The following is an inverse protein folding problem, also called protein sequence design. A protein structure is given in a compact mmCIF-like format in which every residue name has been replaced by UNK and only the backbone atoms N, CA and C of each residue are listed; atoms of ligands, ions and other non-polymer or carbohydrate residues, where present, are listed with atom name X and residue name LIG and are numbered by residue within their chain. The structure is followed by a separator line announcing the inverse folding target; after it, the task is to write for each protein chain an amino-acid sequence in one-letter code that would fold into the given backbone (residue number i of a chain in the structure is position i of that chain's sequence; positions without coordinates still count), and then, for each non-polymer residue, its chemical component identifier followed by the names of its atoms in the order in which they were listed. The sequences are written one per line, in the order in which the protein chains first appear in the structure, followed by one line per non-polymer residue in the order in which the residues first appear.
data_IF_779248537503
#
_entry.id   IF_779248537503
#
_cell.length_a   1.000
_cell.length_b   1.000
_cell.length_c   1.000
_cell.angle_alpha   90.00
_cell.angle_beta   90.00
_cell.angle_gamma   90.00
#
_symmetry.space_group_name_H-M   'P 1'
#
loop_
_entity.id
_entity.type
_entity.pdbx_description
1 polymer ?
#
# COMPACT_ATOMS: atom_id res chain seq x y z
N UNK A 1 24.82 13.53 28.56
CA UNK A 1 24.09 14.24 28.60
C UNK A 1 23.17 14.42 28.25
N UNK A 2 21.78 14.11 28.06
CA UNK A 2 20.47 14.14 27.29
C UNK A 2 20.08 15.48 27.13
N UNK A 3 20.38 16.42 26.52
CA UNK A 3 19.65 18.28 26.62
C UNK A 3 18.21 17.47 25.70
N UNK A 4 17.47 18.04 26.99
CA UNK A 4 15.86 17.89 26.68
C UNK A 4 15.53 18.39 25.44
N UNK A 5 15.10 18.18 24.34
CA UNK A 5 14.57 18.54 23.32
C UNK A 5 13.63 19.69 23.36
N UNK A 6 12.60 19.21 24.39
CA UNK A 6 11.29 20.61 24.41
C UNK A 6 12.09 21.57 25.28
N UNK A 7 12.56 21.48 26.40
CA UNK A 7 13.69 22.85 27.32
C UNK A 7 14.24 23.90 25.83
N UNK A 8 14.87 23.05 25.25
CA UNK A 8 15.75 24.05 24.15
C UNK A 8 14.99 24.39 23.12
N UNK A 9 13.89 24.44 22.78
CA UNK A 9 12.95 24.55 21.45
C UNK A 9 12.25 25.75 22.32
N UNK A 10 12.16 25.66 23.48
CA UNK A 10 11.29 26.98 24.53
C UNK A 10 12.42 27.71 24.56
N UNK A 11 13.65 27.69 24.66
CA UNK A 11 14.48 28.83 24.99
C UNK A 11 14.69 29.56 23.63
N UNK A 12 15.01 28.62 22.40
CA UNK A 12 15.08 29.55 21.36
C UNK A 12 13.98 30.02 20.86
N UNK A 13 12.47 29.74 21.04
CA UNK A 13 12.16 30.34 20.86
C UNK A 13 11.54 31.70 21.65
N UNK A 14 11.95 31.94 23.34
CA UNK A 14 12.65 32.98 23.83
C UNK A 14 13.58 34.39 23.18
N UNK A 15 14.55 33.23 22.91
CA UNK A 15 15.21 33.93 22.08
C UNK A 15 15.14 35.02 20.87
N UNK A 16 14.29 34.38 20.36
CA UNK A 16 13.91 34.76 18.67
C UNK A 16 12.87 36.00 19.12
N UNK A 17 11.89 35.69 19.95
CA UNK A 17 10.81 37.03 20.37
C UNK A 17 11.04 37.44 21.61
N UNK A 18 11.77 37.38 22.64
CA UNK A 18 12.26 38.00 23.85
C UNK A 18 10.92 37.84 24.62
N UNK A 19 10.21 37.51 24.70
CA UNK A 19 8.90 37.82 24.76
C UNK A 19 8.32 36.15 25.27
N UNK A 20 8.09 35.87 26.77
CA UNK A 20 6.97 34.75 26.87
C UNK A 20 5.82 34.33 26.18
N UNK A 21 5.42 35.10 26.12
CA UNK A 21 3.89 35.69 25.34
C UNK A 21 4.18 34.81 24.12
N UNK A 22 4.66 35.81 23.59
CA UNK A 22 4.57 35.61 22.20
C UNK A 22 5.75 33.93 21.72
N UNK A 23 6.56 33.21 22.53
CA UNK A 23 6.80 32.00 22.55
C UNK A 23 6.26 31.22 22.75
N UNK A 24 4.99 31.49 23.73
CA UNK A 24 3.63 30.62 23.78
C UNK A 24 2.96 30.05 22.94
N UNK A 25 2.33 31.43 22.42
CA UNK A 25 1.88 31.51 21.19
C UNK A 25 2.34 30.09 19.76
N UNK A 26 3.83 31.11 19.34
CA UNK A 26 4.46 29.91 18.52
C UNK A 26 4.45 28.47 18.92
N UNK A 27 5.11 27.95 19.89
CA UNK A 27 4.95 26.69 20.34
C UNK A 27 3.63 26.15 20.27
N UNK A 28 2.42 26.80 20.45
CA UNK A 28 1.14 26.16 20.75
C UNK A 28 0.67 25.74 22.58
N UNK A 29 2.16 26.49 23.76
CA UNK A 29 1.89 26.00 24.79
C UNK A 29 1.17 26.88 25.68
N UNK A 30 1.10 26.69 27.54
CA UNK A 30 0.60 28.01 27.75
C UNK A 30 1.95 28.62 28.29
N UNK A 31 1.87 30.08 28.98
CA UNK A 31 3.22 30.96 28.80
C UNK A 31 4.05 30.21 30.51
N UNK A 32 2.75 29.90 31.69
CA UNK A 32 3.40 28.85 32.53
C UNK A 32 4.27 27.45 32.09
N UNK A 33 4.00 26.80 31.05
CA UNK A 33 4.75 26.03 30.53
C UNK A 33 6.01 26.49 29.83
N UNK A 34 6.27 26.82 29.15
CA UNK A 34 7.61 27.93 28.33
C UNK A 34 8.57 28.51 29.70
N UNK A 35 7.47 29.20 30.58
CA UNK A 35 8.09 29.31 31.82
C UNK A 35 9.40 28.58 32.51
N UNK A 36 8.35 26.92 32.55
CA UNK A 36 8.80 25.90 33.66
C UNK A 36 9.76 25.40 32.98
N UNK A 37 9.97 25.15 31.85
CA UNK A 37 11.09 24.56 31.24
C UNK A 37 11.99 25.64 30.55
N UNK A 38 11.73 26.80 30.31
CA UNK A 38 13.31 27.70 30.73
C UNK A 38 14.05 27.31 31.79
N UNK A 39 12.92 27.62 33.21
CA UNK A 39 13.59 27.30 33.92
C UNK A 39 14.51 25.82 34.19
N UNK A 40 13.94 24.55 34.03
CA UNK A 40 14.13 23.22 33.80
C UNK A 40 15.51 23.71 32.91
N UNK A 41 15.60 23.99 31.94
CA UNK A 41 17.21 23.96 31.11
C UNK A 41 18.27 24.70 31.77
N UNK A 42 17.61 26.52 32.06
CA UNK A 42 18.70 26.87 33.00
C UNK A 42 19.05 25.69 34.64
N UNK A 43 18.19 25.21 35.43
CA UNK A 43 18.66 24.39 35.77
C UNK A 43 19.43 22.85 35.50
N UNK A 44 19.84 22.33 34.87
CA UNK A 44 20.12 21.59 33.73
C UNK A 44 21.56 22.02 33.53
N UNK A 45 21.86 22.73 32.74
CA UNK A 45 22.48 23.54 32.41
C UNK A 45 23.36 24.56 33.65
N UNK A 46 23.11 24.79 34.35
CA UNK A 46 23.62 25.31 36.08
C UNK A 46 23.98 26.94 35.54
N UNK A 47 23.13 27.27 34.26
CA UNK A 47 23.66 28.73 34.18
C UNK A 47 22.27 29.85 34.08
N UNK A 48 22.15 30.47 34.36
CA UNK A 48 20.98 31.75 33.87
C UNK A 48 21.28 32.08 32.48
N UNK A 49 19.95 31.50 31.61
CA UNK A 49 20.10 32.28 30.83
C UNK A 49 19.33 33.53 29.99
N UNK A 50 18.10 33.79 31.14
CA UNK A 50 16.90 35.20 30.84
C UNK A 50 17.00 35.44 32.39
N UNK A 51 17.13 36.98 32.17
CA UNK A 51 16.90 37.94 33.07
C UNK A 51 15.01 38.55 32.60
N UNK A 52 14.87 38.22 34.11
CA UNK A 52 13.07 38.59 34.29
C UNK A 52 12.90 39.88 35.08
N UNK A 53 12.91 40.95 34.45
CA UNK A 53 12.14 41.85 35.13
C UNK A 53 10.60 41.71 35.18
N UNK A 54 9.98 43.02 35.52
CA UNK A 54 8.44 43.27 35.44
C UNK A 54 8.66 43.87 34.15
N UNK A 55 9.24 44.34 33.30
CA UNK A 55 8.85 45.08 32.16
C UNK A 55 9.78 44.37 30.98
N UNK A 56 10.60 43.80 31.31
CA UNK A 56 11.33 43.66 30.23
C UNK A 56 12.09 41.97 30.54
N UNK A 57 12.20 41.29 29.10
CA UNK A 57 13.04 39.82 29.38
C UNK A 57 14.17 40.15 28.33
N UNK A 58 15.53 40.21 29.00
CA UNK A 58 16.72 40.26 28.74
C UNK A 58 17.48 39.02 28.69
N UNK A 59 18.40 38.01 27.98
CA UNK A 59 19.33 37.37 27.56
C UNK A 59 20.44 38.20 28.59
N UNK A 60 20.95 36.64 29.50
CA UNK A 60 22.51 36.71 30.06
C UNK A 60 23.59 36.40 28.91
N UNK A 61 25.02 36.99 29.23
CA UNK A 61 26.02 36.93 28.42
C UNK A 61 25.94 35.09 28.04
N UNK A 62 25.51 34.02 28.91
CA UNK A 62 25.42 32.69 28.62
C UNK A 62 24.60 32.48 27.69
N UNK A 63 23.29 33.54 27.64
CA UNK A 63 21.72 33.09 26.95
C UNK A 63 22.34 34.00 25.11
N UNK A 64 22.91 34.65 25.33
CA UNK A 64 23.35 35.23 23.78
C UNK A 64 24.24 34.54 23.59
N UNK A 65 25.51 33.79 24.01
CA UNK A 65 26.33 33.20 23.61
C UNK A 65 25.80 31.91 23.02
N UNK A 66 24.69 31.28 23.13
CA UNK A 66 24.37 29.71 22.81
C UNK A 66 22.87 30.40 22.13
N UNK A 67 22.48 31.33 21.70
CA UNK A 67 21.19 32.15 21.39
C UNK A 67 21.04 31.64 19.86
N UNK A 68 22.11 31.86 18.99
CA UNK A 68 22.11 31.79 17.44
C UNK A 68 22.10 30.28 17.10
N UNK A 69 22.63 29.43 18.27
CA UNK A 69 22.55 27.75 17.47
C UNK A 69 21.33 27.12 17.92
N UNK A 70 20.62 27.81 19.44
CA UNK A 70 19.18 27.44 19.67
C UNK A 70 18.26 28.37 18.29
N UNK A 71 18.00 28.87 17.98
CA UNK A 71 16.70 29.81 16.88
C UNK A 71 17.51 28.64 15.55
N UNK A 72 18.36 28.19 15.25
CA UNK A 72 18.92 27.66 13.88
C UNK A 72 18.27 26.29 14.28
N UNK A 73 18.83 25.44 15.36
CA UNK A 73 18.05 24.66 15.42
C UNK A 73 16.39 24.41 15.86
N UNK A 74 15.80 25.27 16.49
CA UNK A 74 14.57 25.45 16.44
C UNK A 74 13.84 25.59 14.25
N UNK A 75 14.82 26.62 14.11
CA UNK A 75 14.10 26.56 12.52
C UNK A 75 13.96 25.06 11.71
N UNK A 76 15.40 24.04 11.77
CA UNK A 76 15.69 23.33 11.49
C UNK A 76 14.68 21.94 11.47
N UNK A 77 14.41 22.07 13.00
CA UNK A 77 12.87 20.83 13.63
C UNK A 77 11.57 21.43 12.76
N UNK A 78 11.41 22.96 12.62
CA UNK A 78 10.25 23.52 11.48
C UNK A 78 9.82 23.10 10.35
N UNK A 79 11.78 23.09 9.94
CA UNK A 79 11.86 22.51 8.44
C UNK A 79 11.52 21.11 8.28
N UNK A 80 11.81 20.61 8.88
CA UNK A 80 11.57 18.86 9.17
C UNK A 80 10.40 18.68 9.19
N UNK A 81 9.86 19.15 10.59
CA UNK A 81 8.19 19.18 10.20
C UNK A 81 7.04 19.62 8.98
N UNK A 82 7.63 20.39 8.87
CA UNK A 82 7.31 21.04 7.21
C UNK A 82 7.23 19.69 6.18
N UNK A 83 8.46 19.64 6.11
CA UNK A 83 8.57 18.56 5.44
C UNK A 83 8.61 17.25 5.13
N UNK A 84 7.84 16.70 6.61
CA UNK A 84 7.44 15.18 6.52
C UNK A 84 6.16 15.31 6.81
N UNK A 85 5.68 16.82 6.87
CA UNK A 85 3.58 17.24 6.89
C UNK A 85 4.22 16.68 5.28
N UNK A 86 4.88 17.42 4.27
CA UNK A 86 4.56 17.31 2.82
C UNK A 86 4.78 16.09 2.28
N UNK A 87 5.40 14.87 2.93
CA UNK A 87 5.68 13.65 2.64
C UNK A 87 4.34 12.86 2.75
N UNK A 88 3.24 13.36 3.70
CA UNK A 88 2.01 13.02 3.73
C UNK A 88 1.33 13.08 3.17
N UNK A 89 1.41 14.54 1.97
CA UNK A 89 -0.09 14.94 1.36
C UNK A 89 0.03 14.50 0.02
N UNK A 90 1.50 14.06 -0.21
CA UNK A 90 1.15 13.79 -1.51
C UNK A 90 1.79 12.58 -1.57
N UNK A 91 0.82 11.25 -2.61
CA UNK A 91 1.42 10.46 -2.85
C UNK A 91 1.77 10.21 -3.81
N UNK A 92 3.29 9.79 -3.73
CA UNK A 92 4.22 9.86 -4.51
C UNK A 92 5.19 8.61 -4.81
N UNK A 93 6.40 8.32 -5.48
CA UNK A 93 7.27 7.14 -5.37
C UNK A 93 7.05 6.16 -5.53
N UNK A 94 7.63 5.20 -6.00
CA UNK A 94 7.17 3.36 -6.46
C UNK A 94 6.58 2.81 -5.52
N UNK A 95 5.70 2.06 -6.04
CA UNK A 95 4.73 1.33 -5.53
C UNK A 95 4.46 -0.39 -5.97
N UNK A 96 5.06 -1.11 -5.65
CA UNK A 96 5.03 -2.41 -6.31
C UNK A 96 4.09 -3.56 -5.95
N UNK A 97 3.30 -3.92 -6.92
CA UNK A 97 2.02 -4.86 -6.74
C UNK A 97 2.65 -6.11 -7.28
N UNK A 98 1.72 -7.27 -6.72
CA UNK A 98 2.32 -8.74 -7.13
C UNK A 98 0.93 -9.42 -7.34
N UNK A 99 0.61 -10.24 -8.28
CA UNK A 99 -0.28 -11.01 -8.53
C UNK A 99 -0.06 -12.36 -9.76
N UNK A 100 -1.23 -12.97 -9.65
CA UNK A 100 -1.69 -14.11 -10.27
C UNK A 100 -1.10 -14.00 -12.08
N UNK A 101 -0.52 -14.40 -12.44
CA UNK A 101 -0.52 -14.20 -14.45
C UNK A 101 -2.72 -13.78 -14.92
N UNK A 102 -3.06 -14.49 -14.74
CA UNK A 102 -4.36 -14.48 -14.99
C UNK A 102 -5.42 -13.34 -14.33
N UNK A 103 -4.81 -13.19 -13.21
CA UNK A 103 -5.78 -11.19 -12.58
C UNK A 103 -4.46 -10.51 -13.40
N UNK A 104 -3.28 -10.96 -13.59
CA UNK A 104 -2.33 -9.35 -14.66
C UNK A 104 -2.76 -9.41 -16.13
N UNK A 105 -3.32 -10.19 -16.75
CA UNK A 105 -3.52 -10.62 -17.93
C UNK A 105 -5.24 -10.60 -18.72
N UNK A 106 -5.74 -10.52 -17.65
CA UNK A 106 -7.33 -9.89 -17.66
C UNK A 106 -7.44 -8.86 -17.12
N UNK A 107 -7.76 -8.64 -15.70
CA UNK A 107 -8.72 -7.53 -15.08
C UNK A 107 -7.90 -6.35 -14.99
N UNK A 108 -6.27 -6.86 -14.68
CA UNK A 108 -5.68 -6.11 -13.78
C UNK A 108 -5.33 -4.68 -14.64
N UNK A 109 -5.60 -4.67 -15.86
CA UNK A 109 -5.27 -3.60 -17.17
C UNK A 109 -6.05 -2.25 -17.02
N UNK A 110 -7.15 -2.06 -16.90
CA UNK A 110 -8.81 -1.29 -16.51
C UNK A 110 -8.06 -0.82 -15.13
N UNK A 111 -7.39 -1.35 -14.05
CA UNK A 111 -7.10 -1.03 -12.44
C UNK A 111 -6.01 0.11 -12.71
N UNK A 112 -5.09 -0.80 -13.21
CA UNK A 112 -3.78 -0.09 -13.57
C UNK A 112 -3.90 1.64 -13.97
N UNK A 113 -4.84 1.71 -15.25
CA UNK A 113 -5.38 2.45 -16.06
C UNK A 113 -5.80 3.48 -14.73
N UNK A 114 -6.76 3.54 -14.04
CA UNK A 114 -7.53 4.03 -12.89
C UNK A 114 -6.61 4.57 -11.92
N UNK A 115 -5.62 3.69 -11.53
CA UNK A 115 -4.80 4.11 -10.47
C UNK A 115 -3.24 5.12 -11.04
N UNK A 116 -3.22 5.06 -12.35
CA UNK A 116 -2.80 5.93 -13.02
C UNK A 116 -3.04 7.61 -13.34
N UNK A 117 -4.43 7.24 -13.57
CA UNK A 117 -5.55 8.47 -13.87
C UNK A 117 -5.00 9.45 -12.13
N UNK A 118 -5.65 8.44 -11.06
CA UNK A 118 -5.83 8.99 -10.04
C UNK A 118 -4.45 9.60 -9.22
N UNK A 119 -3.64 8.81 -9.58
CA UNK A 119 -2.24 9.25 -8.63
C UNK A 119 -0.97 9.12 -9.54
N UNK A 120 -0.77 9.90 -10.44
CA UNK A 120 0.14 10.31 -11.64
C UNK A 120 1.15 10.34 -11.07
N UNK A 121 1.85 10.65 -9.78
CA UNK A 121 2.95 11.12 -9.29
C UNK A 121 3.44 9.72 -8.76
N UNK A 122 2.83 7.98 -8.51
CA UNK A 122 3.42 7.01 -8.18
C UNK A 122 3.70 6.09 -9.83
N UNK A 123 5.17 5.99 -9.58
CA UNK A 123 5.88 4.84 -10.16
C UNK A 123 5.33 3.69 -9.80
N UNK A 124 4.25 2.67 -10.44
CA UNK A 124 3.98 1.35 -9.94
C UNK A 124 5.08 0.20 -11.35
N UNK A 125 5.28 -0.47 -10.24
CA UNK A 125 5.74 -1.78 -10.52
C UNK A 125 5.10 -2.81 -10.49
N UNK A 126 4.96 -3.35 -11.12
CA UNK A 126 3.59 -4.30 -11.41
C UNK A 126 4.26 -6.12 -11.80
N UNK A 127 4.52 -6.33 -10.78
CA UNK A 127 4.72 -7.94 -11.63
C UNK A 127 3.84 -9.48 -10.86
N UNK A 128 3.71 -9.85 -12.09
CA UNK A 128 3.01 -11.55 -12.40
C UNK A 128 3.78 -12.79 -11.74
N UNK A 129 3.53 -13.53 -10.63
CA UNK A 129 4.21 -14.72 -10.29
C UNK A 129 2.76 -15.49 -9.50
N UNK A 130 2.71 -16.16 -10.21
CA UNK A 130 2.28 -17.87 -9.15
C UNK A 130 2.43 -18.24 -7.92
N UNK A 131 3.80 -17.90 -8.02
CA UNK A 131 4.31 -18.63 -6.62
C UNK A 131 4.01 -17.53 -5.92
N UNK A 132 4.03 -17.88 -4.15
CA UNK A 132 4.06 -17.47 -3.03
C UNK A 132 5.31 -16.82 -2.82
N UNK A 133 5.57 -15.48 -3.11
CA UNK A 133 6.77 -14.51 -2.65
C UNK A 133 6.77 -14.05 -1.39
N UNK A 134 7.60 -14.07 -0.62
CA UNK A 134 7.77 -13.56 0.31
C UNK A 134 7.94 -11.78 0.17
N UNK A 135 6.86 -10.68 0.29
CA UNK A 135 6.80 -9.73 0.08
C UNK A 135 7.20 -8.80 0.96
N UNK A 136 7.67 -8.76 2.39
CA UNK A 136 9.02 -8.32 2.88
C UNK A 136 10.09 -8.59 2.11
N UNK A 137 10.96 -9.30 1.64
CA UNK A 137 11.82 -9.55 1.49
C UNK A 137 12.31 -8.91 -0.03
N UNK A 138 11.18 -9.49 -1.03
CA UNK A 138 11.07 -8.66 -2.41
C UNK A 138 10.78 -7.04 -2.12
N UNK A 139 10.36 -6.40 -0.78
CA UNK A 139 9.48 -5.14 -0.93
C UNK A 139 8.63 -4.76 -1.73
N UNK A 140 7.64 -5.67 -1.39
CA UNK A 140 6.19 -5.77 -1.95
C UNK A 140 5.47 -5.18 -1.23
N UNK A 141 4.58 -4.17 -1.25
CA UNK A 141 3.38 -3.28 -0.81
C UNK A 141 2.19 -3.61 -1.23
N UNK A 142 1.77 -4.44 -1.95
CA UNK A 142 0.39 -5.57 -2.37
C UNK A 142 0.94 -6.52 -3.27
N UNK A 143 0.13 -7.71 -2.65
CA UNK A 143 -0.05 -8.75 -3.38
C UNK A 143 -1.68 -9.39 -3.50
N UNK A 144 -2.31 -9.49 -4.88
CA UNK A 144 -3.36 -9.86 -4.81
C UNK A 144 -3.38 -11.37 -4.75
N UNK A 145 -3.89 -12.03 -4.29
CA UNK A 145 -3.63 -13.60 -4.11
C UNK A 145 -5.06 -14.07 -4.48
N UNK A 146 -4.77 -15.30 -5.18
CA UNK A 146 -6.01 -16.30 -4.96
C UNK A 146 -6.18 -17.15 -3.87
N UNK A 147 -7.46 -17.32 -3.26
CA UNK A 147 -7.73 -18.54 -2.21
C UNK A 147 -7.02 -18.20 -1.03
N UNK A 148 -7.32 -19.17 0.16
CA UNK A 148 -6.55 -18.78 1.56
C UNK A 148 -5.00 -18.02 1.35
N UNK A 149 -4.60 -16.96 2.36
CA UNK A 149 -3.74 -16.37 2.37
C UNK A 149 -3.18 -16.86 4.18
N UNK A 150 -2.46 -18.00 3.97
CA UNK A 150 -2.38 -18.36 5.09
C UNK A 150 -0.47 -17.94 5.84
N UNK A 151 -0.80 -16.76 6.14
CA UNK A 151 0.64 -15.94 6.10
C UNK A 151 0.39 -14.81 7.49
N UNK A 152 0.58 -14.76 8.45
CA UNK A 152 0.69 -14.50 10.07
C UNK A 152 1.44 -13.08 10.33
N UNK A 153 2.11 -12.71 9.42
CA UNK A 153 3.11 -11.51 8.89
C UNK A 153 2.40 -10.74 7.74
N UNK A 154 1.27 -10.93 7.47
CA UNK A 154 0.25 -10.28 6.40
C UNK A 154 -1.07 -9.54 7.08
N UNK A 155 -1.64 -8.56 6.30
CA UNK A 155 -2.93 -8.18 7.13
C UNK A 155 -3.41 -8.62 5.12
N UNK A 156 -4.37 -9.45 5.39
CA UNK A 156 -5.45 -9.85 4.10
C UNK A 156 -7.03 -9.59 4.41
N UNK A 157 -7.25 -9.42 2.82
CA UNK A 157 -8.56 -8.91 3.19
C UNK A 157 -9.27 -9.45 1.59
N UNK A 158 -10.29 -9.85 2.01
CA UNK A 158 -11.20 -10.32 0.34
C UNK A 158 -12.00 -9.80 0.25
N UNK A 159 -12.11 -9.29 -1.36
CA UNK A 159 -12.28 -8.21 -2.20
C UNK A 159 -13.23 -8.82 -2.88
N UNK A 160 -13.59 -9.92 -2.73
CA UNK A 160 -14.63 -10.73 -3.87
C UNK A 160 -14.23 -12.10 -3.97
N UNK A 161 -15.66 -12.80 -5.07
CA UNK A 161 -15.56 -13.96 -5.15
C UNK A 161 -15.55 -14.55 -6.48
N UNK A 162 -14.85 -15.53 -7.46
CA UNK A 162 -15.39 -16.53 -8.47
C UNK A 162 -14.94 -17.62 -8.30
N UNK A 163 -15.94 -18.03 -9.42
CA UNK A 163 -16.11 -19.60 -9.79
C UNK A 163 -15.35 -20.16 -11.03
N UNK A 164 -15.27 -21.17 -11.09
CA UNK A 164 -14.25 -21.65 -12.24
C UNK A 164 -15.69 -22.26 -13.09
N UNK A 165 -15.34 -21.66 -14.60
CA UNK A 165 -15.98 -22.18 -15.89
C UNK A 165 -15.43 -22.95 -16.44
N UNK A 166 -16.24 -23.64 -17.53
CA UNK A 166 -16.00 -24.18 -18.61
C UNK A 166 -16.39 -23.63 -19.68
N UNK A 167 -15.07 -23.23 -20.45
CA UNK A 167 -15.17 -23.12 -21.78
C UNK A 167 -15.14 -23.63 -23.28
N UNK A 168 -15.47 -23.14 -24.33
CA UNK A 168 -15.01 -24.37 -25.54
C UNK A 168 -15.16 -23.23 -26.26
N UNK A 169 -14.82 -23.09 -28.04
CA UNK A 169 -14.81 -22.77 -29.39
C UNK A 169 -16.62 -23.16 -29.69
N UNK A 170 -17.00 -22.28 -30.30
CA UNK A 170 -18.64 -21.93 -30.52
C UNK A 170 -19.02 -23.65 -31.35
N UNK A 171 -18.11 -23.51 -32.26
CA UNK A 171 -18.27 -24.91 -32.91
C UNK A 171 -17.70 -26.43 -32.90
N UNK A 172 -16.78 -26.19 -31.45
CA UNK A 172 -16.26 -27.48 -31.08
C UNK A 172 -16.90 -28.08 -29.35
N UNK A 173 -17.83 -28.24 -29.49
CA UNK A 173 -18.69 -28.41 -27.74
C UNK A 173 -18.50 -29.75 -27.40
N UNK A 174 -18.45 -30.76 -28.50
CA UNK A 174 -18.43 -32.28 -28.30
C UNK A 174 -16.93 -32.52 -28.29
N UNK A 175 -15.88 -31.87 -28.30
CA UNK A 175 -14.55 -31.99 -27.65
C UNK A 175 -14.38 -32.77 -26.46
N UNK A 176 -13.26 -34.17 -26.47
CA UNK A 176 -13.25 -34.81 -25.26
C UNK A 176 -12.16 -34.08 -24.23
N UNK A 177 -11.03 -33.22 -25.07
CA UNK A 177 -9.95 -33.00 -24.76
C UNK A 177 -10.12 -32.13 -23.30
N UNK A 178 -9.36 -32.29 -22.38
CA UNK A 178 -9.83 -31.05 -21.19
C UNK A 178 -8.14 -30.62 -21.62
N UNK A 179 -8.31 -29.06 -21.45
CA UNK A 179 -7.54 -28.34 -21.00
C UNK A 179 -7.65 -27.34 -19.55
N UNK A 180 -6.32 -28.07 -18.86
CA UNK A 180 -7.12 -27.53 -17.37
C UNK A 180 -5.73 -26.50 -16.67
N UNK A 181 -5.51 -26.15 -15.94
CA UNK A 181 -4.70 -25.68 -14.97
C UNK A 181 -3.34 -26.38 -14.16
N UNK A 182 -2.21 -26.66 -14.43
CA UNK A 182 -1.68 -27.70 -13.75
C UNK A 182 -1.96 -27.28 -12.06
N UNK A 183 -1.99 -26.26 -11.44
CA UNK A 183 -2.50 -26.25 -10.13
C UNK A 183 -3.74 -26.55 -9.48
N UNK A 184 -4.67 -26.31 -10.39
CA UNK A 184 -5.92 -26.23 -10.13
C UNK A 184 -6.54 -27.13 -9.20
N UNK A 185 -7.10 -26.67 -7.76
CA UNK A 185 -7.04 -27.22 -6.91
C UNK A 185 -8.31 -29.13 -6.88
N UNK A 186 -9.08 -28.72 -7.90
CA UNK A 186 -10.52 -29.90 -8.13
C UNK A 186 -9.33 -30.73 -9.62
N UNK A 187 -8.37 -30.78 -10.38
CA UNK A 187 -8.12 -31.19 -11.21
C UNK A 187 -8.60 -33.00 -11.73
N UNK A 188 -8.16 -33.39 -10.63
CA UNK A 188 -8.08 -35.17 -10.50
C UNK A 188 -9.99 -35.25 -10.54
N UNK A 189 -10.68 -34.74 -10.01
CA UNK A 189 -11.88 -35.03 -9.86
C UNK A 189 -12.83 -34.37 -11.53
N UNK A 190 -12.46 -33.25 -12.21
CA UNK A 190 -13.03 -32.81 -12.94
C UNK A 190 -11.92 -33.78 -14.35
N UNK A 191 -11.01 -34.58 -14.33
CA UNK A 191 -9.82 -34.98 -15.40
C UNK A 191 -10.89 -36.29 -15.60
N UNK A 192 -11.77 -36.75 -14.64
CA UNK A 192 -12.48 -38.39 -14.42
C UNK A 192 -13.73 -38.50 -15.63
N UNK A 193 -14.24 -36.79 -15.65
CA UNK A 193 -14.67 -36.26 -17.00
C UNK A 193 -14.82 -36.35 -18.58
N UNK A 194 -13.37 -36.56 -18.88
CA UNK A 194 -12.34 -36.19 -19.87
C UNK A 194 -12.02 -37.71 -20.23
N UNK A 195 -11.45 -37.99 -21.37
CA UNK A 195 -10.75 -39.15 -22.10
C UNK A 195 -9.94 -38.44 -21.99
N UNK A 196 -8.80 -37.48 -22.60
CA UNK A 196 -7.84 -36.81 -22.88
C UNK A 196 -7.55 -35.51 -22.38
N UNK A 197 -6.27 -35.09 -21.54
CA UNK A 197 -5.93 -34.21 -20.66
C UNK A 197 -4.49 -33.31 -21.17
N UNK A 198 -4.86 -32.02 -21.14
CA UNK A 198 -3.46 -31.20 -21.45
C UNK A 198 -3.36 -30.59 -20.27
N UNK A 199 -2.61 -30.82 -19.46
CA UNK A 199 -1.93 -29.68 -18.09
C UNK A 199 -1.02 -28.69 -18.69
N UNK A 200 -1.89 -27.36 -18.17
CA UNK A 200 -1.02 -26.54 -18.45
C UNK A 200 -0.44 -25.50 -17.73
N UNK A 201 0.34 -24.75 -17.41
CA UNK A 201 0.88 -23.96 -16.68
C UNK A 201 0.48 -22.08 -16.51
N UNK A 202 0.07 -22.19 -17.56
CA UNK A 202 -0.31 -20.32 -17.53
C UNK A 202 -2.16 -20.57 -18.16
N UNK A 203 -3.21 -19.68 -17.63
CA UNK A 203 -4.10 -19.50 -17.66
C UNK A 203 -4.05 -18.83 -19.56
N UNK A 204 -3.20 -17.68 -19.94
CA UNK A 204 -3.57 -17.06 -21.12
C UNK A 204 -2.85 -18.35 -22.46
N UNK A 205 -2.20 -19.25 -21.90
CA UNK A 205 -1.95 -20.10 -23.12
C UNK A 205 -3.24 -21.16 -22.96
N UNK A 206 -3.67 -21.34 -22.06
CA UNK A 206 -5.03 -22.41 -21.93
C UNK A 206 -6.33 -21.60 -23.02
N UNK A 207 -6.33 -20.22 -22.46
CA UNK A 207 -7.23 -19.63 -23.35
C UNK A 207 -7.07 -19.36 -24.92
N UNK A 208 -5.49 -19.57 -25.11
CA UNK A 208 -5.40 -19.61 -26.65
C UNK A 208 -5.69 -21.06 -27.85
N UNK A 209 -5.43 -22.00 -26.57
CA UNK A 209 -5.82 -23.11 -27.21
C UNK A 209 -6.67 -23.23 -27.44
N UNK A 210 -8.04 -22.92 -26.51
CA UNK A 210 -9.30 -22.95 -26.54
C UNK A 210 -9.71 -22.18 -27.61
N UNK A 211 -8.92 -21.53 -27.85
CA UNK A 211 -9.61 -20.50 -29.18
C UNK A 211 -9.81 -21.15 -30.23
N UNK A 212 -8.51 -21.87 -30.35
CA UNK A 212 -7.89 -22.82 -31.65
C UNK A 212 -8.45 -24.25 -31.65
N UNK A 213 -9.73 -24.18 -30.73
CA UNK A 213 -10.52 -25.53 -30.91
C UNK A 213 -9.73 -26.63 -30.20
N UNK A 214 -8.24 -26.65 -29.87
CA UNK A 214 -7.54 -27.91 -29.35
C UNK A 214 -8.67 -28.62 -28.41
N UNK A 215 -9.14 -28.19 -27.43
CA UNK A 215 -10.19 -28.62 -26.37
C UNK A 215 -10.90 -27.94 -25.50
N UNK A 216 -11.89 -28.25 -24.75
CA UNK A 216 -12.76 -27.60 -23.53
C UNK A 216 -11.49 -26.88 -22.64
N UNK A 217 -11.96 -25.33 -22.16
CA UNK A 217 -10.55 -25.10 -21.07
C UNK A 217 -11.69 -25.30 -19.58
N UNK A 218 -10.73 -25.42 -18.28
CA UNK A 218 -11.56 -25.14 -16.91
C UNK A 218 -11.12 -23.92 -16.46
N UNK A 219 -11.17 -22.56 -16.42
CA UNK A 219 -11.03 -21.56 -16.31
C UNK A 219 -11.70 -20.72 -15.34
N UNK A 220 -11.03 -19.88 -14.30
CA UNK A 220 -12.04 -18.95 -13.62
C UNK A 220 -12.96 -17.64 -14.31
N UNK A 221 -14.05 -17.69 -13.94
CA UNK A 221 -15.34 -16.74 -14.95
C UNK A 221 -14.52 -15.13 -14.92
N UNK A 222 -14.01 -14.85 -13.86
CA UNK A 222 -13.10 -13.34 -14.21
C UNK A 222 -12.53 -12.79 -15.44
N UNK A 223 -12.01 -13.71 -16.09
CA UNK A 223 -11.23 -14.31 -17.51
C UNK A 223 -12.04 -13.68 -18.36
N UNK A 224 -13.29 -13.75 -18.05
CA UNK A 224 -14.44 -13.65 -19.36
C UNK A 224 -14.73 -12.09 -19.08
N UNK A 225 -14.27 -11.56 -17.82
CA UNK A 225 -14.63 -10.37 -17.87
C UNK A 225 -13.46 -9.36 -18.39
N UNK A 226 -12.54 -9.84 -18.71
CA UNK A 226 -11.46 -8.78 -19.72
C UNK A 226 -11.83 -8.40 -21.35
N UNK A 227 -10.96 -7.60 -21.32
CA UNK A 227 -11.20 -6.90 -23.00
C UNK A 227 -10.66 -8.05 -24.37
N UNK A 228 -9.96 -8.64 -23.72
CA UNK A 228 -9.40 -9.35 -25.30
C UNK A 228 -10.15 -10.49 -25.11
N UNK A 229 -11.73 -10.66 -24.95
CA UNK A 229 -12.37 -12.30 -24.74
C UNK A 229 -11.94 -12.76 -26.72
N UNK A 230 -11.78 -13.58 -26.69
CA UNK A 230 -12.40 -13.76 -28.38
C UNK A 230 -13.77 -14.01 -28.47
N UNK A 231 -14.64 -13.49 -29.42
CA UNK A 231 -16.27 -13.51 -29.89
C UNK A 231 -16.33 -15.18 -30.06
N UNK A 232 -15.60 -15.97 -30.29
CA UNK A 232 -15.78 -17.65 -30.39
C UNK A 232 -15.51 -18.48 -29.25
N UNK A 233 -15.04 -17.94 -27.95
CA UNK A 233 -15.26 -18.49 -26.90
C UNK A 233 -16.69 -18.41 -26.16
N UNK A 234 -17.21 -19.56 -25.85
CA UNK A 234 -18.68 -19.02 -24.92
C UNK A 234 -18.71 -20.15 -23.81
N UNK A 235 -19.33 -20.15 -22.85
CA UNK A 235 -18.79 -21.02 -20.88
C UNK A 235 -20.26 -22.17 -21.80
N UNK A 236 -19.46 -23.17 -21.31
CA UNK A 236 -20.85 -24.28 -21.39
C UNK A 236 -21.12 -24.80 -20.13
N UNK A 237 -20.51 -24.78 -18.93
CA UNK A 237 -20.60 -24.91 -17.75
C UNK A 237 -20.60 -23.88 -16.33
N UNK A 238 -21.18 -23.76 -15.43
CA UNK A 238 -20.37 -23.25 -14.38
C UNK A 238 -20.48 -23.96 -13.25
N UNK A 239 -19.38 -23.98 -12.68
CA UNK A 239 -19.13 -25.09 -11.45
C UNK A 239 -20.16 -24.08 -10.12
N UNK A 240 -20.08 -24.70 -9.06
CA UNK A 240 -20.45 -23.99 -8.28
C UNK A 240 -19.36 -24.22 -6.77
N UNK A 241 -18.31 -23.68 -7.38
CA UNK A 241 -17.09 -23.85 -6.42
C UNK A 241 -17.00 -22.10 -6.02
N UNK A 242 -17.83 -21.73 -5.37
CA UNK A 242 -16.88 -20.33 -4.84
C UNK A 242 -15.53 -20.40 -3.98
N UNK A 243 -14.80 -19.26 -4.57
CA UNK A 243 -13.30 -19.01 -4.04
C UNK A 243 -13.01 -17.82 -4.01
N UNK A 244 -12.25 -17.29 -3.05
CA UNK A 244 -11.95 -16.21 -2.71
C UNK A 244 -10.89 -15.59 -3.39
N UNK A 245 -10.74 -14.11 -3.81
CA UNK A 245 -9.73 -13.24 -4.22
C UNK A 245 -9.24 -12.20 -3.04
N UNK A 246 -8.02 -12.42 -2.46
CA UNK A 246 -7.82 -11.15 -1.70
C UNK A 246 -6.32 -10.20 -2.16
N UNK A 247 -6.69 -9.39 -1.56
CA UNK A 247 -5.51 -8.49 -1.59
C UNK A 247 -5.20 -8.50 0.06
N UNK A 248 -3.39 -9.08 0.04
CA UNK A 248 -2.33 -8.86 1.07
C UNK A 248 -1.24 -7.84 0.98
N UNK A 249 -1.03 -7.48 2.19
CA UNK A 249 0.33 -6.48 2.28
C UNK A 249 0.87 -6.71 3.64
N UNK A 250 2.27 -6.55 3.61
CA UNK A 250 3.14 -6.41 5.09
C UNK A 250 2.28 -5.70 6.13
N UNK A 251 2.15 -6.64 7.23
CA UNK A 251 1.73 -5.87 8.47
C UNK A 251 2.76 -4.23 8.63
N UNK A 252 2.07 -3.01 8.82
CA UNK A 252 2.64 -2.45 9.66
C UNK A 252 2.14 -1.22 10.53
N UNK A 253 2.44 -0.74 11.85
CA UNK A 253 1.68 0.20 12.03
C UNK A 253 2.41 1.72 12.58
N UNK A 254 2.04 3.01 12.40
CA UNK A 254 0.83 2.79 11.79
C UNK A 254 0.87 2.65 9.82
N UNK A 255 0.12 2.07 9.13
CA UNK A 255 -0.29 1.94 7.95
C UNK A 255 0.33 3.17 6.86
N UNK A 256 1.25 3.17 5.84
CA UNK A 256 1.43 4.20 5.46
C UNK A 256 0.05 4.69 4.94
N UNK A 257 0.08 6.15 4.31
CA UNK A 257 -0.92 6.33 4.17
C UNK A 257 -1.43 6.17 2.13
N UNK A 258 -0.13 6.52 1.25
CA UNK A 258 -0.13 5.48 0.30
C UNK A 258 -0.33 4.03 0.31
N UNK A 259 -0.33 3.15 1.25
CA UNK A 259 -1.05 1.74 0.85
C UNK A 259 -1.99 1.61 0.93
N UNK A 260 -2.92 2.84 2.21
CA UNK A 260 -4.36 2.82 2.48
C UNK A 260 -5.21 2.99 1.36
N UNK A 261 -4.77 4.54 0.61
CA UNK A 261 -5.40 4.34 -0.50
C UNK A 261 -5.42 3.91 -2.13
N UNK A 262 -4.03 3.53 -2.08
CA UNK A 262 -3.77 2.75 -3.34
C UNK A 262 -4.83 1.53 -3.15
N UNK A 263 -4.59 0.69 -1.74
CA UNK A 263 -5.29 -0.66 -1.40
C UNK A 263 -6.78 -0.57 -1.45
N UNK A 264 -7.24 0.91 -1.27
CA UNK A 264 -8.45 0.62 -1.41
C UNK A 264 -9.19 1.07 -2.48
N UNK A 265 -8.33 1.26 -3.05
CA UNK A 265 -9.22 1.88 -4.54
C UNK A 265 -8.94 0.54 -5.35
N UNK A 266 -8.13 -0.49 -5.31
CA UNK A 266 -8.08 -1.58 -5.79
C UNK A 266 -8.88 -2.48 -5.38
N UNK A 267 -9.18 -2.44 -4.45
CA UNK A 267 -10.31 -3.25 -3.86
C UNK A 267 -11.64 -2.96 -4.06
N UNK A 268 -12.17 -1.64 -4.11
CA UNK A 268 -13.36 -1.07 -4.37
C UNK A 268 -13.26 -1.48 -6.69
N UNK A 269 -12.42 -1.56 -7.15
CA UNK A 269 -12.34 -1.64 -8.40
C UNK A 269 -12.45 -3.44 -8.85
N UNK A 270 -11.53 -4.17 -7.98
CA UNK A 270 -11.81 -5.16 -7.85
C UNK A 270 -13.46 -5.87 -7.45
N UNK A 271 -14.01 -5.59 -6.54
CA UNK A 271 -15.15 -5.66 -5.70
C UNK A 271 -16.55 -5.63 -7.38
N UNK A 272 -15.86 -4.25 -7.89
CA UNK A 272 -16.54 -3.90 -8.80
C UNK A 272 -16.56 -4.81 -10.46
N UNK A 273 -15.97 -5.39 -10.21
CA UNK A 273 -15.51 -6.66 -11.60
C UNK A 273 -15.54 -7.92 -10.97
N UNK A 274 -15.61 -8.20 -9.81
CA UNK A 274 -16.17 -9.75 -9.25
C UNK A 274 -17.23 -9.68 -9.06
N UNK A 275 -18.36 -8.67 -8.37
CA UNK A 275 -19.68 -8.75 -8.32
C UNK A 275 -20.60 -7.89 -9.46
#
# INVERSE_FOLDING_TARGET
MELMNNELICFAAVCKHLSLTEASKELGKSKAQVSRQLAALEKQIGVTLVHRTTRKLVLTDHGESIKELAIEALDNLQALNYRAKSLSDCISGKFKITMPNSVASSIFGEILKGLKERYPAVNFEVSSNNNVENLLESNIDIAIRLNNVVDETLIAHEVGNYNDIVISQLDNTQNNTLLIYKRHSNKEEIKKRYSDVIEVDNTSILMNFVSKGVGVGVIPNYLMKGSQINKNIHITQVFDTERSMYIAYPYQNPLPRKLVEISAFIRMELDRILN
#
